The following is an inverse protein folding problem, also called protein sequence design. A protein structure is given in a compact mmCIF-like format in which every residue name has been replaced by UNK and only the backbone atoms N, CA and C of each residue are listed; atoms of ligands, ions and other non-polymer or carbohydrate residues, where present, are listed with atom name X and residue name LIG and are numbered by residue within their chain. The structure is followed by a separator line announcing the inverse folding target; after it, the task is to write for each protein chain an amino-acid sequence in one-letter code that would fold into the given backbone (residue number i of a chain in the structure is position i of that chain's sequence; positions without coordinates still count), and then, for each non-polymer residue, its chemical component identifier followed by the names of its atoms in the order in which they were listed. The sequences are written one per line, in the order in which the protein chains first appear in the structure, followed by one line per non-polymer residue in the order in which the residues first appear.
data_IF_834608252219
#
_entry.id   IF_834608252219
#
_cell.length_a   1.000
_cell.length_b   1.000
_cell.length_c   1.000
_cell.angle_alpha   90.00
_cell.angle_beta   90.00
_cell.angle_gamma   90.00
#
_symmetry.space_group_name_H-M   'P 1'
#
loop_
_entity.id
_entity.type
_entity.pdbx_description
1 polymer ?
#
# COMPACT_ATOMS: atom_id res chain seq x y z
N UNK A 1 -23.21 2.70 17.01
CA UNK A 1 -22.54 3.55 16.25
C UNK A 1 -21.90 3.24 15.26
N UNK A 2 -20.66 2.19 15.13
CA UNK A 2 -20.18 1.24 14.21
C UNK A 2 -21.17 1.43 12.50
N UNK A 3 -22.36 1.06 12.71
CA UNK A 3 -23.19 1.07 12.16
C UNK A 3 -24.05 1.80 11.01
N UNK A 4 -23.80 3.06 11.95
CA UNK A 4 -24.17 4.46 12.04
C UNK A 4 -23.20 5.12 10.89
N UNK A 5 -21.94 4.81 10.96
CA UNK A 5 -20.92 5.41 9.70
C UNK A 5 -20.75 4.61 9.21
N UNK A 6 -20.84 3.37 9.14
CA UNK A 6 -21.30 2.71 7.62
C UNK A 6 -22.35 2.53 6.78
N UNK A 7 -23.49 3.50 7.60
CA UNK A 7 -25.24 3.54 6.52
C UNK A 7 -24.86 4.82 6.66
N UNK A 8 -24.91 5.71 7.19
CA UNK A 8 -24.49 7.51 6.59
C UNK A 8 -23.25 7.39 5.22
N UNK A 9 -22.34 6.69 5.36
CA UNK A 9 -21.96 6.49 3.68
C UNK A 9 -22.59 5.71 2.81
N UNK A 10 -23.50 5.26 3.52
CA UNK A 10 -24.58 4.64 2.05
C UNK A 10 -25.99 5.50 1.71
N UNK A 11 -26.46 6.41 2.71
CA UNK A 11 -27.36 7.46 2.76
C UNK A 11 -27.35 8.89 2.07
N UNK A 12 -27.30 9.33 1.28
CA UNK A 12 -27.66 10.53 1.52
C UNK A 12 -28.25 10.98 2.21
N UNK A 13 -27.71 11.64 3.50
CA UNK A 13 -27.77 12.14 4.89
C UNK A 13 -27.46 13.62 5.14
N UNK A 14 -28.07 14.70 5.16
CA UNK A 14 -27.95 15.94 5.27
C UNK A 14 -26.34 16.61 5.68
N UNK A 15 -25.50 15.66 6.57
CA UNK A 15 -24.08 15.80 7.19
C UNK A 15 -23.11 15.17 6.22
N UNK A 16 -22.52 15.64 5.66
CA UNK A 16 -20.58 14.98 4.69
C UNK A 16 -19.95 14.39 6.09
N UNK A 17 -19.94 12.98 6.11
CA UNK A 17 -19.13 12.18 6.95
C UNK A 17 -17.52 12.68 7.07
N UNK A 18 -17.33 13.99 6.46
CA UNK A 18 -16.07 14.72 6.72
C UNK A 18 -16.45 15.72 7.87
N UNK A 19 -17.57 16.62 7.97
CA UNK A 19 -18.56 16.87 9.13
C UNK A 19 -18.54 16.26 10.08
N UNK A 20 -19.47 14.85 9.81
CA UNK A 20 -19.50 13.84 11.47
C UNK A 20 -17.44 13.77 11.99
N UNK A 21 -17.04 13.08 10.97
CA UNK A 21 -15.94 12.96 11.35
C UNK A 21 -14.77 14.23 12.34
N UNK A 22 -14.71 15.33 12.10
CA UNK A 22 -14.33 16.54 12.10
C UNK A 22 -14.93 17.01 14.02
N UNK A 23 -16.44 16.84 14.18
CA UNK A 23 -17.09 17.09 15.15
C UNK A 23 -16.72 16.02 15.96
N UNK A 24 -16.26 14.69 15.94
CA UNK A 24 -15.59 14.03 16.50
C UNK A 24 -14.37 14.10 17.09
N UNK A 25 -13.51 14.63 16.77
CA UNK A 25 -11.98 14.69 16.52
C UNK A 25 -12.29 15.95 17.17
N UNK A 26 -13.12 17.25 17.33
CA UNK A 26 -13.22 18.28 18.29
C UNK A 26 -13.96 17.99 20.08
N UNK A 27 -14.56 16.99 19.85
CA UNK A 27 -15.22 16.35 20.68
C UNK A 27 -14.51 16.21 22.23
N UNK A 28 -14.64 15.65 23.73
CA UNK A 28 -14.13 15.44 24.93
C UNK A 28 -14.05 14.27 24.70
N UNK A 29 -14.61 13.50 23.84
CA UNK A 29 -14.20 12.04 24.22
C UNK A 29 -12.49 11.53 23.51
N UNK A 30 -11.58 11.32 24.49
CA UNK A 30 -10.50 10.86 23.45
C UNK A 30 -10.34 9.85 22.91
N UNK A 31 -11.34 8.90 22.82
CA UNK A 31 -11.09 7.55 21.89
C UNK A 31 -11.78 7.68 21.14
N UNK A 32 -13.03 7.94 20.73
CA UNK A 32 -13.52 8.83 19.51
C UNK A 32 -12.71 9.70 18.69
N UNK A 33 -12.49 10.72 19.69
CA UNK A 33 -11.24 11.54 18.44
C UNK A 33 -9.92 10.83 18.26
N UNK A 34 -9.83 10.01 18.76
CA UNK A 34 -8.59 9.14 18.20
C UNK A 34 -9.13 8.19 17.11
N UNK A 35 -9.82 7.64 16.98
CA UNK A 35 -10.91 6.56 16.07
C UNK A 35 -11.60 7.46 14.78
N UNK A 36 -11.69 8.92 15.16
CA UNK A 36 -11.91 10.20 13.59
C UNK A 36 -10.65 10.56 12.95
N UNK A 37 -9.53 10.46 13.93
CA UNK A 37 -8.56 10.52 13.37
C UNK A 37 -7.92 9.62 12.24
N UNK A 38 -7.77 8.48 13.03
CA UNK A 38 -7.21 7.09 12.14
C UNK A 38 -8.38 7.29 11.19
N UNK A 39 -9.39 6.89 10.86
CA UNK A 39 -10.62 6.89 9.76
C UNK A 39 -10.29 8.18 8.61
N UNK A 40 -9.87 9.42 9.35
CA UNK A 40 -9.37 10.44 8.42
C UNK A 40 -8.58 9.87 7.98
N UNK A 41 -7.01 9.61 8.67
CA UNK A 41 -6.07 9.18 8.16
C UNK A 41 -6.42 8.20 6.36
N UNK A 42 -6.72 7.49 6.79
CA UNK A 42 -7.11 6.48 6.13
C UNK A 42 -7.51 6.45 4.49
N UNK A 43 -8.54 7.53 4.83
CA UNK A 43 -9.07 8.02 3.50
C UNK A 43 -8.00 9.30 3.14
N UNK A 44 -7.50 10.17 3.77
CA UNK A 44 -6.02 10.77 3.15
C UNK A 44 -5.23 10.19 2.68
N UNK A 45 -4.80 8.90 3.05
CA UNK A 45 -4.12 8.08 2.69
C UNK A 45 -4.76 7.40 1.14
N UNK A 46 -5.46 6.94 0.60
CA UNK A 46 -6.39 6.56 -0.52
C UNK A 46 -6.30 7.75 -1.27
N UNK A 47 -6.14 9.03 -1.11
CA UNK A 47 -6.38 10.21 -1.65
C UNK A 47 -5.43 11.42 -1.89
N UNK A 48 -3.94 10.56 -1.03
CA UNK A 48 -2.65 11.32 -1.92
C UNK A 48 -2.63 12.77 -0.75
N UNK A 49 -3.63 12.71 -0.14
CA UNK A 49 -3.55 13.93 1.37
C UNK A 49 -2.23 13.34 2.41
N UNK A 50 -1.12 13.19 2.13
CA UNK A 50 -0.32 12.98 3.04
C UNK A 50 -0.02 13.73 4.03
N UNK A 51 -0.18 15.11 3.89
CA UNK A 51 0.01 15.81 5.28
C UNK A 51 -0.75 15.80 6.03
N UNK A 52 -2.39 15.87 5.77
CA UNK A 52 -3.17 15.15 6.67
C UNK A 52 -3.29 14.03 7.26
N UNK A 53 -2.41 12.95 6.56
CA UNK A 53 -2.30 11.05 6.94
C UNK A 53 -1.29 11.95 7.85
N UNK A 54 -0.48 12.44 7.80
CA UNK A 54 0.61 12.80 8.91
C UNK A 54 0.04 13.40 10.55
N UNK A 55 -0.56 14.11 10.18
CA UNK A 55 -1.29 14.92 11.46
C UNK A 55 -2.07 14.02 12.15
N UNK A 56 -2.73 13.47 11.20
CA UNK A 56 -4.01 12.98 12.02
C UNK A 56 -3.79 11.68 12.77
N UNK A 57 -2.77 10.66 11.97
CA UNK A 57 -1.75 9.51 12.48
C UNK A 57 -0.92 10.01 13.82
N UNK A 58 -0.79 11.05 14.13
CA UNK A 58 -0.27 11.79 15.12
C UNK A 58 -0.76 11.48 16.19
N UNK A 59 -2.14 12.52 15.98
CA UNK A 59 -3.31 12.68 16.86
C UNK A 59 -3.85 11.03 17.01
N UNK A 60 -4.01 10.56 16.47
CA UNK A 60 -4.78 9.29 16.63
C UNK A 60 -3.81 8.41 17.76
N UNK A 61 -2.86 8.47 17.44
CA UNK A 61 -1.65 7.20 18.43
C UNK A 61 -1.23 8.07 19.85
N UNK A 62 -1.99 9.65 20.12
CA UNK A 62 -1.52 10.71 21.21
C UNK A 62 -3.62 9.81 21.86
N UNK A 63 -4.03 10.19 20.91
CA UNK A 63 -5.51 10.03 22.01
C UNK A 63 -5.42 8.26 22.24
N UNK A 64 -5.20 7.55 21.29
CA UNK A 64 -5.23 5.88 22.25
C UNK A 64 -4.39 5.58 23.15
N UNK A 65 -2.97 6.23 23.21
CA UNK A 65 -2.31 5.89 24.12
C UNK A 65 -3.02 6.59 25.56
N UNK A 66 -3.38 8.21 25.40
CA UNK A 66 -4.55 8.55 27.01
C UNK A 66 -5.31 8.28 27.03
N UNK A 67 -6.01 7.05 25.96
CA UNK A 67 -6.99 6.31 26.43
C UNK A 67 -6.70 5.12 26.81
N UNK A 68 -5.74 4.54 26.89
CA UNK A 68 -5.19 3.33 27.19
C UNK A 68 -5.13 1.91 26.03
N UNK A 69 -5.88 2.58 24.76
CA UNK A 69 -6.67 1.51 23.83
C UNK A 69 -5.37 0.95 22.76
N UNK A 70 -4.54 -0.45 23.44
CA UNK A 70 -3.51 -0.99 22.62
C UNK A 70 -4.45 -1.77 21.39
N UNK A 71 -5.20 -1.99 21.29
CA UNK A 71 -5.90 -2.32 19.89
C UNK A 71 -5.90 -1.01 18.54
N UNK A 72 -6.29 0.50 18.94
CA UNK A 72 -6.08 1.44 18.77
C UNK A 72 -4.74 2.06 18.14
N UNK A 73 -3.82 1.80 19.01
CA UNK A 73 -2.49 1.69 18.65
C UNK A 73 -1.94 0.99 17.57
N UNK A 74 -2.73 -0.79 17.77
CA UNK A 74 -1.69 -1.54 16.80
C UNK A 74 -2.34 -1.22 15.58
N UNK A 75 -3.69 -0.52 15.26
CA UNK A 75 -4.11 -0.35 13.64
C UNK A 75 -3.54 1.10 13.48
N UNK A 76 -3.25 2.09 14.31
CA UNK A 76 -2.39 3.61 13.49
C UNK A 76 -1.31 3.29 13.38
N UNK A 77 -0.26 2.58 14.11
CA UNK A 77 1.13 2.34 13.63
C UNK A 77 1.86 1.71 12.32
N UNK A 78 1.15 1.06 11.37
CA UNK A 78 0.78 0.65 9.94
C UNK A 78 1.10 2.16 9.34
N UNK A 79 0.12 3.01 9.19
CA UNK A 79 0.01 4.18 9.12
C UNK A 79 1.79 5.42 9.18
N UNK A 80 1.34 5.09 10.65
CA UNK A 80 2.79 5.68 10.48
C UNK A 80 4.20 5.15 10.66
N UNK A 81 3.88 4.14 10.52
CA UNK A 81 5.26 2.93 9.51
C UNK A 81 5.12 4.20 7.92
N UNK A 82 4.03 4.06 7.52
CA UNK A 82 3.60 4.81 5.63
C UNK A 82 4.85 6.60 6.17
N UNK A 83 4.32 7.14 6.85
CA UNK A 83 4.67 8.26 7.48
C UNK A 83 6.36 8.15 7.58
N UNK A 84 6.73 7.63 8.26
CA UNK A 84 8.26 6.87 8.74
C UNK A 84 8.93 6.64 7.51
N UNK A 85 8.21 6.07 6.69
CA UNK A 85 8.71 5.12 5.01
C UNK A 85 9.02 6.40 4.20
N UNK A 86 8.25 7.47 4.21
CA UNK A 86 8.84 8.48 3.04
C UNK A 86 9.21 9.85 3.55
N UNK A 87 9.55 9.96 5.29
CA UNK A 87 10.43 10.85 5.59
C UNK A 87 11.97 10.00 5.10
N UNK A 88 11.71 8.60 4.92
CA UNK A 88 13.25 8.07 5.21
C UNK A 88 13.87 7.28 6.24
N UNK A 89 12.83 7.18 7.01
CA UNK A 89 12.84 6.65 8.68
C UNK A 89 12.77 4.57 8.75
N UNK A 90 13.57 4.22 7.16
CA UNK A 90 12.93 2.72 7.60
C UNK A 90 12.82 1.84 8.27
N UNK A 91 13.80 2.57 9.47
CA UNK A 91 13.66 1.35 10.68
C UNK A 91 13.09 1.85 11.64
N UNK A 92 12.66 2.96 12.06
CA UNK A 92 11.70 3.20 12.42
C UNK A 92 10.37 2.90 12.29
N UNK A 93 10.29 2.76 10.64
CA UNK A 93 9.05 2.11 9.90
C UNK A 93 8.82 0.88 10.20
N UNK A 94 9.86 0.36 10.70
CA UNK A 94 10.16 -1.38 10.94
C UNK A 94 9.45 -1.38 12.11
N UNK A 95 10.31 -0.68 12.87
CA UNK A 95 9.90 -0.96 14.53
C UNK A 95 8.53 -0.57 14.69
N UNK A 96 7.76 0.30 14.32
CA UNK A 96 5.97 0.86 14.07
C UNK A 96 5.84 -0.76 13.48
N UNK A 97 5.56 -1.29 13.00
CA UNK A 97 5.43 -2.92 12.17
C UNK A 97 5.73 -3.80 13.57
N UNK A 98 6.54 -3.61 13.89
CA UNK A 98 6.97 -4.77 14.88
C UNK A 98 6.09 -4.24 16.16
N UNK A 99 5.74 -3.12 16.54
CA UNK A 99 5.16 -3.18 17.71
C UNK A 99 3.76 -3.29 17.22
N UNK A 100 3.39 -2.95 16.58
CA UNK A 100 1.89 -3.31 15.79
C UNK A 100 1.45 -5.08 16.19
N UNK A 101 2.28 -5.69 15.27
CA UNK A 101 2.30 -7.00 15.66
C UNK A 101 2.71 -7.41 16.75
N UNK A 102 2.88 -7.01 18.09
CA UNK A 102 3.58 -6.94 19.45
C UNK A 102 2.37 -6.83 20.37
N UNK A 103 1.65 -5.58 20.17
CA UNK A 103 0.30 -5.15 20.62
C UNK A 103 -0.73 -5.96 20.26
N UNK A 104 -1.00 -6.26 18.94
CA UNK A 104 -2.10 -7.40 18.19
C UNK A 104 -1.93 -8.91 19.01
N UNK A 105 -0.73 -9.66 19.55
CA UNK A 105 -0.44 -10.75 20.44
C UNK A 105 -1.49 -10.48 21.64
N UNK A 106 -1.65 -9.53 22.15
CA UNK A 106 -2.49 -8.87 23.40
C UNK A 106 -3.74 -9.12 23.73
N UNK A 107 -4.18 -8.95 22.66
CA UNK A 107 -5.78 -8.98 22.54
C UNK A 107 -6.65 -10.01 21.57
N UNK A 108 -5.85 -10.96 21.44
CA UNK A 108 -6.11 -12.31 20.67
C UNK A 108 -5.64 -12.35 19.19
N UNK A 109 -5.74 -12.89 18.20
CA UNK A 109 -5.51 -12.72 17.02
C UNK A 109 -5.89 -11.76 16.20
N UNK A 110 -5.01 -10.67 15.42
CA UNK A 110 -5.94 -10.30 14.64
C UNK A 110 -6.72 -10.37 12.84
N UNK A 111 -7.44 -9.94 12.55
CA UNK A 111 -8.10 -10.62 11.36
C UNK A 111 -7.25 -11.38 10.61
N UNK A 112 -7.06 -12.59 9.55
CA UNK A 112 -6.02 -12.38 9.04
C UNK A 112 -5.60 -11.55 8.10
N UNK A 113 -6.13 -10.66 7.48
CA UNK A 113 -6.30 -9.80 6.69
C UNK A 113 -5.34 -8.91 7.05
N UNK A 114 -5.81 -8.27 8.22
CA UNK A 114 -4.80 -7.27 9.04
C UNK A 114 -3.32 -7.38 9.02
N UNK A 115 -3.16 -8.89 9.71
CA UNK A 115 -1.60 -9.72 10.01
C UNK A 115 -1.32 -9.52 8.22
N UNK A 116 -1.43 -9.99 7.31
CA UNK A 116 -1.39 -10.09 5.93
C UNK A 116 -0.75 -8.84 5.50
N UNK A 117 -1.44 -7.57 5.67
CA UNK A 117 -1.51 -6.34 5.32
C UNK A 117 -0.21 -5.72 6.10
N UNK A 118 -0.06 -5.95 7.25
CA UNK A 118 1.41 -5.72 7.75
C UNK A 118 2.28 -6.16 7.59
N UNK A 119 2.64 -7.91 7.23
CA UNK A 119 3.13 -8.37 6.25
C UNK A 119 3.68 -7.58 5.09
N UNK A 120 2.90 -7.32 4.38
CA UNK A 120 2.92 -6.82 2.52
C UNK A 120 3.63 -5.39 2.45
N UNK A 121 3.51 -4.90 4.07
CA UNK A 121 4.42 -3.26 4.04
C UNK A 121 5.14 -3.51 4.36
N UNK A 122 5.58 -4.61 5.52
CA UNK A 122 7.16 -5.35 5.60
C UNK A 122 7.89 -5.80 4.93
N UNK A 123 7.59 -6.69 3.60
CA UNK A 123 8.24 -6.82 2.75
C UNK A 123 8.69 -5.75 1.96
N UNK A 124 8.19 -4.51 1.59
CA UNK A 124 8.05 -3.78 1.05
C UNK A 124 9.50 -2.71 1.76
N UNK A 125 9.64 -2.45 2.97
CA UNK A 125 10.32 -1.86 3.81
C UNK A 125 12.08 -2.71 3.45
N UNK A 126 11.70 -4.48 3.73
CA UNK A 126 13.07 -4.83 3.88
C UNK A 126 13.56 -4.76 2.28
N UNK A 127 12.94 -4.72 1.34
CA UNK A 127 13.13 -4.56 0.10
C UNK A 127 13.82 -2.93 0.08
N UNK A 128 13.24 -2.08 0.44
CA UNK A 128 13.73 -0.48 0.36
C UNK A 128 14.81 -0.47 1.50
N UNK A 129 15.34 -1.20 2.18
CA UNK A 129 16.14 -1.48 3.04
C UNK A 129 17.33 -2.53 2.64
N UNK A 130 17.41 -2.95 1.17
CA UNK A 130 18.13 -3.65 0.69
C UNK A 130 18.81 -4.95 1.33
N UNK A 131 17.57 -5.56 1.91
CA UNK A 131 17.75 -6.95 2.91
C UNK A 131 16.59 -7.67 2.02
N UNK A 132 16.87 -8.43 0.90
CA UNK A 132 15.86 -9.36 0.17
C UNK A 132 15.92 -10.76 0.95
N UNK A 133 17.04 -10.81 1.57
CA UNK A 133 16.15 -12.33 2.17
C UNK A 133 15.38 -12.19 3.43
N UNK A 134 15.11 -10.87 3.84
CA UNK A 134 13.95 -10.66 5.06
C UNK A 134 12.66 -10.85 4.22
N UNK A 135 13.19 -9.49 3.19
CA UNK A 135 11.65 -9.87 2.28
C UNK A 135 11.26 -11.23 2.06
N UNK A 136 12.43 -11.97 1.85
CA UNK A 136 11.96 -13.78 0.95
C UNK A 136 11.42 -14.36 2.39
N UNK A 137 12.00 -14.50 3.21
CA UNK A 137 10.87 -14.94 4.60
C UNK A 137 10.22 -14.58 5.24
N UNK A 138 9.68 -12.72 4.82
CA UNK A 138 8.25 -12.24 5.56
C UNK A 138 7.39 -12.97 4.24
N UNK A 139 7.36 -12.69 2.96
CA UNK A 139 6.81 -13.77 2.14
C UNK A 139 6.37 -15.08 2.41
N UNK A 140 7.44 -15.89 2.91
CA UNK A 140 6.87 -17.05 3.05
C UNK A 140 6.20 -17.43 4.30
N UNK A 141 6.88 -16.60 5.37
CA UNK A 141 5.19 -16.58 6.61
C UNK A 141 3.94 -16.15 6.14
N UNK A 142 3.79 -15.02 5.69
CA UNK A 142 2.42 -14.05 4.57
C UNK A 142 2.03 -14.99 4.06
N UNK A 143 2.68 -16.29 3.36
CA UNK A 143 2.03 -17.27 2.22
C UNK A 143 1.30 -18.13 3.20
N UNK A 144 1.27 -18.89 4.15
CA UNK A 144 0.77 -19.23 4.68
C UNK A 144 -0.40 -18.98 5.66
N UNK A 145 -0.14 -17.71 5.67
CA UNK A 145 -1.53 -17.08 6.25
C UNK A 145 -2.84 -16.24 5.19
N UNK A 146 -2.03 -15.96 4.05
CA UNK A 146 -3.23 -16.10 2.80
C UNK A 146 -4.31 -17.33 2.34
N UNK A 147 -3.16 -18.81 2.54
CA UNK A 147 -3.43 -19.93 1.94
C UNK A 147 -4.91 -19.97 3.05
N UNK A 148 -4.53 -19.89 4.60
CA UNK A 148 -5.83 -19.50 5.58
C UNK A 148 -6.40 -18.95 5.47
N UNK A 149 -6.84 -17.43 4.78
CA UNK A 149 -7.53 -16.42 5.04
C UNK A 149 -8.72 -16.98 3.61
N UNK A 150 -8.18 -17.83 2.92
CA UNK A 150 -8.81 -18.32 1.38
C UNK A 150 -9.18 -16.71 0.83
N UNK A 151 -8.74 -15.90 0.90
CA UNK A 151 -8.50 -14.55 0.28
C UNK A 151 -8.06 -14.43 -1.18
N UNK A 152 -8.52 -14.70 -2.37
CA UNK A 152 -7.43 -14.44 -3.68
C UNK A 152 -6.87 -13.43 -3.55
N UNK A 153 -7.74 -12.22 -3.45
CA UNK A 153 -7.15 -10.76 -3.37
C UNK A 153 -5.66 -10.20 -2.97
N UNK A 154 -5.83 -11.08 -1.49
CA UNK A 154 -5.08 -10.99 -0.76
C UNK A 154 -3.18 -12.03 -1.10
N UNK A 155 -3.74 -13.24 -1.95
CA UNK A 155 -3.08 -13.79 -2.91
C UNK A 155 -2.61 -13.44 -3.69
N UNK A 156 -3.04 -12.51 -4.49
CA UNK A 156 -2.58 -11.38 -5.92
C UNK A 156 -1.81 -10.89 -5.33
N UNK A 157 -1.91 -9.91 -3.84
CA UNK A 157 -0.94 -8.93 -3.58
C UNK A 157 0.27 -9.52 -3.01
N UNK A 158 0.27 -10.70 -2.88
CA UNK A 158 1.53 -11.21 -2.40
C UNK A 158 2.62 -11.97 -3.29
N UNK A 159 1.93 -12.29 -4.48
CA UNK A 159 2.22 -12.68 -5.41
C UNK A 159 2.68 -11.76 -6.15
N UNK A 160 1.75 -10.81 -6.23
CA UNK A 160 3.04 -9.58 -7.02
C UNK A 160 3.79 -9.12 -6.07
N UNK A 161 4.37 -9.29 -4.74
CA UNK A 161 5.18 -8.59 -4.28
C UNK A 161 6.14 -9.31 -4.18
N UNK A 162 5.99 -11.02 -4.50
CA UNK A 162 7.17 -12.16 -4.86
C UNK A 162 7.99 -11.81 -5.73
N UNK A 163 6.67 -11.93 -7.07
CA UNK A 163 7.48 -11.38 -8.17
C UNK A 163 8.37 -10.47 -8.60
N UNK A 164 7.94 -9.06 -7.71
CA UNK A 164 8.65 -7.78 -7.82
C UNK A 164 9.50 -7.76 -7.19
N UNK A 165 9.89 -8.65 -5.73
CA UNK A 165 11.31 -8.86 -5.64
C UNK A 165 12.02 -9.74 -6.19
N UNK A 166 11.46 -10.83 -7.10
CA UNK A 166 12.43 -11.86 -8.37
C UNK A 166 12.74 -10.91 -8.99
N UNK A 167 12.26 -10.40 -9.88
CA UNK A 167 12.44 -8.88 -10.94
C UNK A 167 14.01 -7.87 -10.17
N UNK A 168 13.65 -7.68 -8.84
CA UNK A 168 14.59 -6.35 -8.52
C UNK A 168 15.91 -7.52 -7.97
N UNK A 169 15.93 -8.68 -7.67
CA UNK A 169 17.30 -10.02 -7.07
C UNK A 169 17.64 -9.92 -8.91
N UNK A 170 16.90 -10.00 -9.72
CA UNK A 170 17.44 -10.49 -10.91
C UNK A 170 17.38 -11.80 -11.25
N UNK A 171 16.36 -12.04 -10.76
CA UNK A 171 15.49 -13.70 -11.17
C UNK A 171 14.20 -13.57 -11.63
N UNK A 172 14.66 -13.09 -13.14
CA UNK A 172 13.74 -12.81 -14.04
C UNK A 172 12.83 -14.01 -14.46
N UNK A 173 13.50 -15.12 -14.40
CA UNK A 173 13.00 -16.53 -14.73
C UNK A 173 11.41 -16.73 -13.83
N UNK A 174 11.99 -16.77 -12.79
CA UNK A 174 10.74 -16.95 -11.40
C UNK A 174 10.08 -15.77 -11.68
N UNK A 175 10.56 -14.58 -11.90
CA UNK A 175 9.61 -13.20 -11.86
C UNK A 175 8.24 -13.68 -13.21
N UNK A 176 8.70 -14.30 -14.24
CA UNK A 176 7.88 -14.60 -15.37
C UNK A 176 6.77 -15.35 -15.10
N UNK A 177 7.63 -16.72 -14.69
CA UNK A 177 6.84 -17.67 -14.05
C UNK A 177 5.42 -17.41 -13.16
N UNK A 178 5.84 -16.26 -12.10
CA UNK A 178 4.93 -16.16 -11.24
C UNK A 178 3.56 -15.04 -12.17
N UNK A 179 4.52 -14.19 -12.11
CA UNK A 179 3.54 -13.40 -13.35
C UNK A 179 2.48 -13.90 -13.68
N UNK A 180 2.83 -14.87 -14.99
CA UNK A 180 1.85 -15.75 -15.82
C UNK A 180 1.16 -16.54 -15.03
N UNK A 181 1.71 -17.27 -14.17
CA UNK A 181 0.72 -17.85 -13.13
C UNK A 181 -0.32 -17.19 -12.34
N UNK A 182 -0.41 -15.87 -12.23
CA UNK A 182 -1.17 -14.97 -11.11
C UNK A 182 -2.19 -14.57 -12.92
N UNK A 183 -2.08 -13.97 -13.81
CA UNK A 183 -2.71 -13.75 -14.99
C UNK A 183 -3.66 -14.98 -15.47
N UNK A 184 -2.78 -16.12 -15.61
CA UNK A 184 -3.39 -17.34 -15.94
C UNK A 184 -4.88 -17.36 -14.82
N UNK A 185 -4.67 -17.43 -13.41
CA UNK A 185 -5.56 -17.51 -12.83
C UNK A 185 -6.70 -16.60 -12.88
N UNK A 186 -6.25 -15.05 -12.83
CA UNK A 186 -7.10 -14.27 -13.10
C UNK A 186 -8.01 -14.28 -14.16
N UNK A 187 -7.67 -15.07 -15.29
CA UNK A 187 -8.51 -15.46 -16.46
C UNK A 187 -9.69 -16.14 -16.63
N UNK A 188 -9.40 -16.91 -15.41
CA UNK A 188 -10.50 -17.96 -14.67
C UNK A 188 -11.47 -17.52 -13.53
N UNK A 189 -11.37 -16.35 -13.17
CA UNK A 189 -12.32 -15.63 -11.91
C UNK A 189 -12.55 -14.23 -11.84
N UNK A 190 -12.99 -14.29 -12.59
CA UNK A 190 -13.47 -12.47 -13.80
C UNK A 190 -14.27 -11.90 -12.85
N UNK A 191 -15.09 -12.41 -11.37
CA UNK A 191 -15.81 -11.98 -10.96
C UNK A 191 -14.92 -11.78 -9.16
N UNK A 192 -14.15 -10.89 -9.41
CA UNK A 192 -14.31 -9.93 -7.82
C UNK A 192 -13.10 -8.75 -8.00
N UNK A 193 -13.88 -7.53 -7.59
CA UNK A 193 -13.38 -6.28 -7.28
C UNK A 193 -11.34 -6.28 -6.98
N UNK A 194 -10.64 -6.34 -7.72
CA UNK A 194 -9.18 -6.67 -7.86
C UNK A 194 -8.86 -5.69 -8.33
N UNK A 195 -9.06 -3.84 -8.45
CA UNK A 195 -8.63 -2.81 -9.74
C UNK A 195 -6.81 -2.77 -9.16
N UNK A 196 -6.74 -2.48 -7.99
CA UNK A 196 -5.93 -2.68 -7.11
C UNK A 196 -4.50 -3.51 -7.71
N UNK A 197 -5.08 -5.36 -7.21
CA UNK A 197 -4.51 -5.96 -7.61
C UNK A 197 -3.60 -5.94 -9.37
N UNK A 198 -4.52 -5.66 -10.15
CA UNK A 198 -4.35 -5.75 -11.43
C UNK A 198 -3.30 -4.74 -11.89
N UNK A 199 -3.78 -3.71 -11.28
CA UNK A 199 -2.42 -2.44 -11.15
C UNK A 199 -1.13 -2.76 -11.08
N UNK A 200 -1.24 -3.19 -9.87
CA UNK A 200 0.37 -4.13 -9.22
C UNK A 200 0.72 -4.78 -10.18
N UNK A 201 0.04 -6.05 -10.52
CA UNK A 201 0.58 -6.99 -11.32
C UNK A 201 1.03 -6.59 -12.57
N UNK A 202 0.48 -5.59 -13.21
CA UNK A 202 0.53 -4.87 -14.36
C UNK A 202 2.23 -3.88 -14.18
N UNK A 203 2.34 -3.39 -13.50
CA UNK A 203 3.07 -2.60 -12.91
C UNK A 203 4.34 -3.82 -13.08
N UNK A 204 3.93 -4.72 -12.17
CA UNK A 204 5.51 -6.07 -12.08
C UNK A 204 5.86 -6.39 -13.51
N UNK A 205 4.89 -7.06 -13.87
CA UNK A 205 4.94 -7.11 -15.41
C UNK A 205 6.06 -5.95 -16.16
N UNK A 206 5.44 -4.56 -15.81
CA UNK A 206 6.51 -3.59 -16.95
C UNK A 206 7.63 -3.55 -16.14
N UNK A 207 7.79 -4.36 -15.31
CA UNK A 207 9.23 -3.37 -14.80
C UNK A 207 9.71 -5.42 -15.00
N UNK A 208 9.51 -6.19 -14.97
CA UNK A 208 9.53 -7.32 -16.14
C UNK A 208 10.73 -6.97 -17.36
N UNK A 209 9.15 -6.68 -18.11
CA UNK A 209 9.38 -6.20 -19.17
C UNK A 209 11.25 -4.97 -19.89
N UNK A 210 11.12 -3.86 -18.76
CA UNK A 210 11.83 -3.25 -18.53
C UNK A 210 13.16 -3.76 -18.63
N UNK A 211 13.94 -4.69 -17.38
CA UNK A 211 14.82 -5.60 -17.37
C UNK A 211 14.98 -6.42 -18.49
N UNK A 212 14.40 -6.96 -18.69
CA UNK A 212 14.39 -7.61 -20.03
C UNK A 212 14.53 -6.82 -21.45
N UNK A 213 14.57 -5.80 -21.15
CA UNK A 213 14.90 -4.46 -22.70
C UNK A 213 13.43 -4.72 -23.80
N UNK A 214 12.63 -5.05 -23.37
CA UNK A 214 11.68 -5.03 -23.87
C UNK A 214 10.38 -3.56 -23.70
N UNK A 215 11.10 -2.93 -24.75
CA UNK A 215 9.75 -1.75 -24.21
C UNK A 215 8.22 -2.28 -24.78
N UNK A 216 8.35 -3.01 -26.29
CA UNK A 216 6.91 -3.00 -26.39
C UNK A 216 6.07 -3.77 -25.16
N UNK A 217 6.32 -4.85 -25.23
CA UNK A 217 5.93 -5.39 -23.64
C UNK A 217 5.68 -4.64 -22.36
N UNK A 218 6.22 -3.89 -21.81
CA UNK A 218 6.40 -2.79 -20.96
C UNK A 218 5.37 -1.93 -21.18
N UNK A 219 5.19 -1.24 -22.49
CA UNK A 219 3.80 -0.60 -22.81
C UNK A 219 3.00 -0.91 -22.73
N UNK A 220 2.37 -2.09 -23.19
CA UNK A 220 1.33 -3.01 -23.14
C UNK A 220 0.78 -3.16 -22.09
N UNK A 221 1.92 -3.43 -20.83
CA UNK A 221 1.72 -4.07 -19.56
C UNK A 221 1.31 -2.78 -18.58
N UNK A 222 1.65 -1.78 -18.94
CA UNK A 222 1.46 -0.65 -18.52
C UNK A 222 0.01 0.30 -18.68
N UNK A 223 -0.04 0.34 -19.45
CA UNK A 223 -2.04 0.50 -20.66
C UNK A 223 -2.95 -0.30 -19.54
N UNK A 224 -2.59 -2.22 -19.61
CA UNK A 224 -3.79 -2.08 -19.01
C UNK A 224 -3.48 -1.65 -17.02
N UNK A 225 -2.20 -1.81 -16.52
CA UNK A 225 -2.33 -1.17 -15.03
C UNK A 225 -2.73 0.36 -14.99
N UNK A 226 -2.22 0.81 -15.22
CA UNK A 226 -2.90 2.52 -15.64
C UNK A 226 -4.31 2.51 -15.96
N UNK A 227 -5.16 1.50 -16.20
CA UNK A 227 -6.80 1.63 -16.60
C UNK A 227 -7.39 1.36 -14.96
N UNK A 228 -6.59 -0.22 -14.66
CA UNK A 228 -6.68 -0.89 -13.11
C UNK A 228 -6.54 0.43 -11.58
N UNK A 229 -5.52 1.30 -12.30
CA UNK A 229 -5.22 1.95 -11.28
C UNK A 229 -5.86 3.26 -10.70
N UNK A 230 -6.60 3.46 -12.18
CA UNK A 230 -7.59 5.07 -12.05
C UNK A 230 -8.61 4.23 -11.57
N UNK A 231 -9.34 3.22 -11.94
CA UNK A 231 -10.50 2.81 -11.73
C UNK A 231 -10.81 2.10 -10.17
N UNK A 232 -9.45 1.69 -9.50
CA UNK A 232 -9.21 1.35 -8.03
C UNK A 232 -9.31 2.56 -7.17
N UNK A 233 -8.85 4.34 -7.71
CA UNK A 233 -9.18 5.15 -6.83
C UNK A 233 -8.27 5.36 -5.75
N UNK A 234 -7.13 4.61 -5.64
CA UNK A 234 -6.26 4.73 -5.02
C UNK A 234 -4.77 5.67 -6.02
N UNK A 235 -4.90 6.86 -5.07
CA UNK A 235 -3.81 7.91 -5.63
C UNK A 235 -2.40 7.40 -5.47
N UNK A 236 -1.82 6.63 -4.39
CA UNK A 236 -0.91 5.96 -4.12
C UNK A 236 -0.47 4.62 -5.37
N UNK A 237 -1.49 4.05 -5.58
CA UNK A 237 -1.81 2.79 -7.06
C UNK A 237 -0.98 3.64 -8.13
N UNK A 238 -1.74 4.69 -8.16
CA UNK A 238 -1.40 5.43 -9.67
C UNK A 238 -0.10 6.11 -9.46
N UNK A 239 0.03 6.33 -8.23
CA UNK A 239 1.62 7.43 -8.29
C UNK A 239 2.58 5.68 -8.27
N UNK A 240 1.97 4.69 -7.98
CA UNK A 240 3.00 3.57 -8.50
C UNK A 240 3.31 2.99 -9.74
N UNK A 241 2.09 3.45 -10.94
CA UNK A 241 1.97 3.47 -12.05
C UNK A 241 2.94 4.82 -12.49
N UNK A 242 2.49 5.67 -12.18
CA UNK A 242 3.18 7.02 -12.95
C UNK A 242 4.95 6.39 -12.63
N UNK A 243 5.67 6.13 -11.61
CA UNK A 243 7.38 5.72 -11.13
C UNK A 243 7.32 4.68 -12.75
N UNK A 244 6.75 3.88 -12.43
CA UNK A 244 6.81 2.56 -13.49
C UNK A 244 7.30 3.14 -15.23
N UNK A 245 5.71 3.86 -15.58
CA UNK A 245 6.06 4.35 -16.20
C UNK A 245 7.20 5.69 -16.75
N UNK A 246 7.74 6.32 -15.62
CA UNK A 246 9.13 6.44 -16.17
C UNK A 246 10.75 5.93 -15.82
N UNK A 247 10.25 4.60 -15.70
CA UNK A 247 11.16 3.69 -15.85
C UNK A 247 10.97 3.52 -17.46
N UNK A 248 9.84 3.66 -18.09
CA UNK A 248 9.70 3.05 -19.66
C UNK A 248 10.41 4.28 -20.19
N UNK A 249 9.98 5.76 -19.80
CA UNK A 249 10.65 7.07 -20.35
C UNK A 249 12.52 6.80 -20.48
N UNK A 250 13.05 6.32 -19.48
CA UNK A 250 14.10 6.33 -18.83
C UNK A 250 14.47 5.54 -19.90
N UNK A 251 14.25 4.53 -20.49
CA UNK A 251 14.80 3.13 -21.22
C UNK A 251 14.62 4.20 -22.80
N UNK A 252 14.01 4.78 -22.94
CA UNK A 252 13.89 5.45 -24.23
C UNK A 252 14.50 6.78 -24.27
N UNK A 253 15.31 7.03 -23.51
CA UNK A 253 16.16 8.40 -22.81
C UNK A 253 15.84 9.75 -23.14
N UNK A 254 14.20 9.47 -22.79
CA UNK A 254 13.56 10.64 -22.54
C UNK A 254 13.57 11.74 -20.78
N UNK A 255 14.86 11.62 -20.62
CA UNK A 255 15.06 12.50 -18.85
C UNK A 255 13.57 13.53 -18.68
N UNK A 256 13.97 14.11 -19.65
CA UNK A 256 12.45 15.31 -19.56
C UNK A 256 11.28 14.83 -18.86
N UNK A 257 10.91 13.47 -19.53
CA UNK A 257 9.45 12.75 -19.30
C UNK A 257 9.83 12.13 -17.99
N UNK A 258 10.49 11.97 -17.79
CA UNK A 258 11.26 11.24 -16.16
C UNK A 258 11.12 12.13 -15.10
N UNK A 259 11.76 13.22 -15.11
CA UNK A 259 11.39 14.34 -14.51
C UNK A 259 9.73 14.57 -14.09
N UNK A 260 9.06 14.60 -14.81
CA UNK A 260 7.85 15.12 -15.29
C UNK A 260 7.06 14.11 -13.95
N UNK A 261 7.00 12.88 -14.74
CA UNK A 261 6.22 11.86 -14.22
C UNK A 261 6.68 11.01 -12.89
N UNK A 262 8.04 11.53 -12.14
CA UNK A 262 8.43 11.74 -10.77
C UNK A 262 7.70 12.59 -10.19
N UNK A 263 7.58 13.92 -10.60
CA UNK A 263 6.66 14.93 -10.01
C UNK A 263 5.59 14.48 -9.87
N UNK A 264 5.01 14.10 -10.90
CA UNK A 264 3.47 14.14 -10.98
C UNK A 264 3.21 12.83 -10.11
N UNK A 265 3.46 11.27 -9.76
CA UNK A 265 3.85 10.50 -8.76
C UNK A 265 4.08 11.30 -7.43
N UNK A 266 5.08 12.33 -7.21
CA UNK A 266 4.80 12.56 -6.00
C UNK A 266 3.46 13.25 -5.47
N UNK A 267 3.27 14.03 -6.81
CA UNK A 267 1.55 14.92 -6.19
C UNK A 267 0.89 14.04 -6.11
N UNK A 268 1.01 12.81 -6.88
CA UNK A 268 -0.38 12.03 -6.44
C UNK A 268 -0.33 11.28 -5.37
N UNK A 269 0.65 10.78 -4.67
CA UNK A 269 0.88 10.40 -3.48
C UNK A 269 0.77 11.72 -1.94
N UNK A 270 0.49 12.34 -2.83
CA UNK A 270 0.70 13.69 -1.35
C UNK A 270 2.54 14.09 -1.09
N UNK A 271 3.63 12.66 -0.90
CA UNK A 271 4.59 13.54 -0.29
C UNK A 271 5.73 12.57 -1.63
N UNK A 272 7.12 13.14 -1.23
CA UNK A 272 8.40 12.66 -1.88
C UNK A 272 8.49 11.36 -1.74
N UNK A 273 9.47 10.06 -2.32
CA UNK A 273 9.47 9.19 -2.03
C UNK A 273 10.80 8.54 -2.51
N UNK A 274 12.12 8.96 -1.47
CA UNK A 274 13.15 9.41 -1.99
C UNK A 274 13.80 7.63 -2.21
N UNK A 275 12.87 6.68 -0.55
CA UNK A 275 13.44 5.36 -0.72
C UNK A 275 12.83 4.50 -1.81
N UNK A 276 12.25 4.89 -2.63
CA UNK A 276 11.76 3.93 -3.72
C UNK A 276 12.41 2.99 -4.50
N UNK A 277 12.86 2.27 -4.13
CA UNK A 277 13.86 1.48 -5.34
C UNK A 277 14.09 1.87 -6.55
N UNK A 278 12.73 2.29 -7.66
CA UNK A 278 13.41 2.59 -8.86
C UNK A 278 13.61 3.63 -9.01
N UNK A 279 13.28 4.22 -8.39
CA UNK A 279 14.20 6.34 -8.34
C UNK A 279 15.51 6.18 -7.83
N UNK A 280 16.72 5.44 -9.17
CA UNK A 280 17.95 5.91 -9.45
C UNK A 280 18.21 7.36 -9.08
N UNK A 281 19.12 7.81 -8.11
CA UNK A 281 19.95 9.32 -7.84
C UNK A 281 20.61 9.01 -8.22
#
# INVERSE_FOLDING_TARGET
MLTALGLASLTETEVSPTVLLQQLVDGPDVWLAGMACFFRAQFAENDGHFDQVRSDVRTALECFARAGDRWGLAKALPLHALVRQYDGDLNGALADLNEAKRLAREFGSLRLSDEIFVDLRRIDLHVRLDEPARAAETIAVARERVLRSASPEMAILLDAREAALRVRTGDLTQARELVESIEAGLSEHVVFGGDQGQALLGAVRSALCLELGDGPGAEEALGRAYAAAVDSRDMPIVATIAVTVAGLAALHGRYREVAVLLGAAARLRGAHDRTDPQIRS
#
